data_IF_614444203354
#
_entry.id   IF_614444203354
#
_cell.length_a   1.000
_cell.length_b   1.000
_cell.length_c   1.000
_cell.angle_alpha   90.00
_cell.angle_beta   90.00
_cell.angle_gamma   90.00
#
_symmetry.space_group_name_H-M   'P 1'
#
loop_
_entity.id
_entity.type
_entity.pdbx_description
1 polymer ?
#
# COMPACT_ATOMS: atom_id res chain seq x y z
N UNK A 1 -19.10 -0.03 -1.84
CA UNK A 1 -17.76 0.09 -1.88
C UNK A 1 -17.72 -0.51 -1.17
N UNK A 2 -16.26 -1.40 -1.26
CA UNK A 2 -15.72 -2.70 -0.59
C UNK A 2 -14.86 -1.96 0.82
N UNK A 3 -15.40 -2.48 2.24
CA UNK A 3 -14.74 -2.39 3.25
C UNK A 3 -13.33 -2.40 3.21
N UNK A 4 -12.28 -3.34 2.27
CA UNK A 4 -10.98 -3.80 2.05
C UNK A 4 -10.75 -3.45 1.05
N UNK A 5 -9.77 -1.91 0.93
CA UNK A 5 -9.53 -1.55 -0.73
C UNK A 5 -7.81 -1.27 -0.63
N UNK A 6 -7.76 -1.34 -2.40
CA UNK A 6 -6.24 -1.50 -2.63
C UNK A 6 -6.10 -0.35 -2.05
N UNK A 7 -4.44 0.32 -1.27
CA UNK A 7 -4.09 1.48 -1.86
C UNK A 7 -3.48 1.82 -3.29
N UNK A 8 -2.80 0.40 -4.53
CA UNK A 8 -2.95 0.63 -5.42
C UNK A 8 -3.55 0.22 -6.75
N UNK A 9 -3.37 0.61 -7.39
CA UNK A 9 -3.71 0.15 -9.05
C UNK A 9 -3.47 -1.27 -9.54
N UNK A 10 -4.51 -1.82 -9.08
CA UNK A 10 -4.42 -3.30 -9.72
C UNK A 10 -3.81 -3.32 -10.94
N UNK A 11 -3.32 -3.83 -11.55
CA UNK A 11 -2.79 -4.24 -13.15
C UNK A 11 -3.37 -5.63 -13.36
N UNK A 12 -4.25 -5.46 -13.95
CA UNK A 12 -5.30 -6.31 -14.78
C UNK A 12 -4.57 -7.83 -15.14
N UNK A 13 -3.42 -7.60 -16.25
CA UNK A 13 -2.33 -8.74 -17.10
C UNK A 13 -1.66 -9.61 -15.96
N UNK A 14 -1.40 -9.21 -15.03
CA UNK A 14 -1.02 -10.13 -13.96
C UNK A 14 -1.72 -10.99 -13.47
N UNK A 15 -2.88 -10.89 -13.56
CA UNK A 15 -4.17 -11.66 -13.14
C UNK A 15 -4.12 -12.98 -13.69
N UNK A 16 -3.94 -13.34 -14.84
CA UNK A 16 -4.20 -14.42 -15.41
C UNK A 16 -2.99 -15.89 -15.08
N UNK A 17 -1.95 -14.79 -15.28
CA UNK A 17 -0.84 -15.78 -15.28
C UNK A 17 -0.51 -16.81 -13.86
N UNK A 18 -1.01 -15.61 -13.15
CA UNK A 18 -1.20 -16.06 -11.41
C UNK A 18 -2.23 -16.95 -10.90
N UNK A 19 -3.32 -16.57 -11.59
CA UNK A 19 -4.94 -17.69 -11.60
C UNK A 19 -4.55 -19.01 -11.86
N UNK A 20 -3.67 -18.98 -13.08
CA UNK A 20 -3.10 -20.43 -13.65
C UNK A 20 -2.57 -21.41 -12.74
N UNK A 21 -1.60 -20.23 -11.77
CA UNK A 21 -1.03 -21.10 -10.51
C UNK A 21 -1.56 -21.46 -9.06
N UNK A 22 -2.32 -20.62 -8.44
CA UNK A 22 -3.04 -20.76 -7.53
C UNK A 22 -4.38 -21.43 -7.87
N UNK A 23 -4.92 -21.27 -8.98
CA UNK A 23 -6.14 -22.77 -9.60
C UNK A 23 -5.77 -23.71 -9.03
N UNK A 24 -4.71 -24.32 -9.08
CA UNK A 24 -4.53 -25.89 -8.92
C UNK A 24 -3.62 -26.07 -7.75
N UNK A 25 -3.27 -24.84 -7.01
CA UNK A 25 -2.50 -25.08 -5.94
C UNK A 25 -3.68 -25.55 -4.79
N UNK A 26 -2.66 -26.88 -3.85
CA UNK A 26 -3.33 -27.35 -2.62
C UNK A 26 -3.61 -26.25 -1.81
N UNK A 27 -2.12 -25.40 -1.83
CA UNK A 27 -1.89 -24.29 -0.54
C UNK A 27 -1.80 -23.51 -1.02
N UNK A 28 -1.85 -22.16 -0.37
CA UNK A 28 -1.16 -20.86 -0.51
C UNK A 28 -0.23 -20.53 0.66
N UNK A 29 0.62 -19.52 0.55
CA UNK A 29 1.68 -19.10 1.14
C UNK A 29 1.27 -17.61 0.75
N UNK A 30 0.17 -16.64 0.75
CA UNK A 30 0.24 -15.66 0.26
C UNK A 30 0.57 -14.75 1.58
N UNK A 31 1.30 -13.44 0.72
CA UNK A 31 1.68 -12.15 1.55
C UNK A 31 0.96 -10.95 1.28
N UNK A 32 -0.25 -10.75 1.76
CA UNK A 32 -1.37 -10.05 1.63
C UNK A 32 -1.32 -9.20 3.02
N UNK A 33 -1.06 -7.76 3.15
CA UNK A 33 -0.93 -6.95 4.37
C UNK A 33 -2.09 -6.23 4.37
N UNK A 34 -2.66 -6.37 5.17
CA UNK A 34 -4.03 -5.09 5.53
C UNK A 34 -3.46 -4.37 6.56
N UNK A 35 -4.00 -3.43 6.54
CA UNK A 35 -3.09 -1.86 7.12
C UNK A 35 -4.65 -1.74 7.71
N UNK A 36 -4.50 -1.40 9.43
CA UNK A 36 -5.97 -1.30 10.08
C UNK A 36 -5.39 0.25 10.32
N UNK A 37 -6.18 1.01 10.75
CA UNK A 37 -5.84 2.45 11.10
C UNK A 37 -6.36 2.94 12.36
N UNK A 38 -5.88 2.05 13.18
CA UNK A 38 -6.19 1.90 15.12
C UNK A 38 -5.12 2.75 15.36
N UNK A 39 -5.45 4.27 15.63
CA UNK A 39 -5.19 5.11 16.59
C UNK A 39 -4.26 5.08 17.73
N UNK A 40 -6.01 4.42 18.68
CA UNK A 40 -5.49 4.10 20.06
C UNK A 40 -4.35 2.95 19.88
N UNK A 41 -4.61 2.09 18.91
CA UNK A 41 -3.65 1.17 19.37
C UNK A 41 -4.38 0.35 20.41
N UNK A 42 -5.69 0.20 19.76
CA UNK A 42 -6.59 -0.95 21.01
C UNK A 42 -6.81 -2.67 20.33
N UNK A 43 -6.91 -2.63 19.11
CA UNK A 43 -7.24 -4.19 18.51
C UNK A 43 -6.03 -4.75 18.63
N UNK A 44 -4.95 -4.61 18.07
CA UNK A 44 -3.94 -5.48 18.02
C UNK A 44 -2.93 -5.76 19.22
N UNK A 45 -3.22 -4.91 20.39
CA UNK A 45 -2.06 -4.81 21.17
C UNK A 45 -3.49 -5.77 22.21
N UNK A 46 -4.92 -5.57 22.38
CA UNK A 46 -5.01 -6.57 22.88
C UNK A 46 -4.89 -8.49 23.08
N UNK A 47 -4.42 -8.63 21.71
CA UNK A 47 -3.73 -9.53 21.10
C UNK A 47 -1.93 -9.60 22.41
N UNK A 48 -1.22 -8.54 22.16
CA UNK A 48 0.13 -8.32 22.75
C UNK A 48 -0.25 -8.65 24.23
N UNK A 49 -1.31 -7.82 24.75
CA UNK A 49 -1.22 -7.85 26.45
C UNK A 49 -2.10 -9.49 27.01
N UNK A 50 -2.43 -10.23 26.15
CA UNK A 50 -2.79 -11.70 26.37
C UNK A 50 -2.49 -12.62 26.20
N UNK A 51 -1.18 -12.79 25.47
CA UNK A 51 -0.32 -13.18 24.61
C UNK A 51 0.77 -14.43 25.51
N UNK A 52 0.28 -14.13 26.96
CA UNK A 52 1.18 -15.15 28.40
C UNK A 52 -0.64 -16.14 28.37
N UNK A 53 -1.31 -15.77 28.15
CA UNK A 53 -2.60 -17.41 27.63
C UNK A 53 -3.01 -17.69 26.36
N UNK A 54 -2.20 -17.56 25.47
CA UNK A 54 -2.08 -18.00 24.08
C UNK A 54 -0.97 -18.86 24.13
N UNK A 55 -1.43 -20.30 23.18
CA UNK A 55 -0.24 -21.37 22.98
C UNK A 55 0.82 -20.52 21.56
N UNK A 56 2.10 -20.88 22.53
CA UNK A 56 3.34 -20.25 21.58
C UNK A 56 3.07 -21.74 20.56
N UNK A 57 3.18 -21.31 19.39
CA UNK A 57 3.40 -22.08 18.44
C UNK A 57 4.75 -22.32 17.32
N UNK A 58 5.52 -21.55 17.81
CA UNK A 58 6.83 -21.41 16.88
C UNK A 58 8.02 -19.76 17.72
N UNK A 59 8.90 -20.13 17.80
CA UNK A 59 10.02 -18.84 18.18
C UNK A 59 11.20 -19.28 17.47
N UNK A 60 11.65 -18.51 16.58
CA UNK A 60 13.69 -18.56 15.67
C UNK A 60 13.85 -17.39 15.44
N UNK A 61 14.85 -17.30 15.52
CA UNK A 61 15.52 -16.59 14.12
C UNK A 61 15.88 -16.93 12.86
N UNK A 62 14.88 -15.98 12.05
CA UNK A 62 15.46 -16.11 10.62
C UNK A 62 16.90 -15.78 9.70
N UNK A 63 16.77 -16.58 8.89
CA UNK A 63 18.30 -16.89 8.18
C UNK A 63 18.49 -15.53 7.57
N UNK A 64 19.66 -15.09 7.01
CA UNK A 64 20.15 -14.09 6.30
C UNK A 64 19.89 -12.70 7.07
N UNK A 65 19.96 -12.59 8.17
CA UNK A 65 20.04 -11.46 9.54
C UNK A 65 18.36 -10.43 9.40
N UNK A 66 17.14 -11.82 8.67
CA UNK A 66 16.13 -11.25 9.09
C UNK A 66 15.22 -11.15 9.84
N UNK A 67 15.92 -10.65 11.36
CA UNK A 67 15.72 -10.73 12.80
C UNK A 67 14.97 -11.93 13.55
N UNK A 68 14.03 -11.84 14.26
CA UNK A 68 13.66 -12.59 15.26
C UNK A 68 12.12 -12.87 14.88
N UNK A 69 11.70 -14.00 14.92
CA UNK A 69 10.16 -14.04 14.78
C UNK A 69 9.17 -14.85 15.90
N UNK A 70 8.11 -14.99 16.27
CA UNK A 70 7.46 -15.89 17.27
C UNK A 70 5.90 -15.36 16.60
N UNK A 71 5.30 -16.69 17.07
CA UNK A 71 3.66 -17.03 16.79
C UNK A 71 3.00 -17.77 17.96
N UNK A 72 1.93 -17.10 18.36
CA UNK A 72 1.13 -17.62 19.13
C UNK A 72 -0.43 -17.65 18.02
N UNK A 73 -1.33 -18.76 18.67
CA UNK A 73 -2.68 -19.46 18.02
C UNK A 73 -3.33 -18.46 19.16
N UNK A 74 -4.41 -17.96 18.82
CA UNK A 74 -5.60 -16.61 19.36
C UNK A 74 -6.49 -17.78 18.78
N UNK A 75 -6.84 -18.30 19.85
CA UNK A 75 -8.22 -19.37 19.87
C UNK A 75 -8.93 -19.00 21.22
N UNK A 76 -10.03 -19.84 21.64
CA UNK A 76 -10.99 -19.71 22.87
C UNK A 76 -11.51 -18.56 23.14
N UNK A 77 -11.30 -18.05 24.39
CA UNK A 77 -12.46 -16.59 24.49
C UNK A 77 -11.68 -15.42 23.81
N UNK A 78 -10.12 -15.85 23.94
CA UNK A 78 -9.50 -14.69 23.53
C UNK A 78 -9.60 -14.02 21.82
N UNK A 79 -10.02 -15.13 20.95
CA UNK A 79 -10.36 -15.03 19.74
C UNK A 79 -12.02 -15.10 19.57
N UNK A 80 -12.94 -14.94 20.34
CA UNK A 80 -13.98 -13.98 20.72
C UNK A 80 -14.18 -12.76 21.00
N UNK A 81 -13.26 -12.51 21.80
CA UNK A 81 -12.83 -11.25 22.18
C UNK A 81 -12.51 -10.18 21.13
N UNK A 82 -11.05 -11.08 20.62
CA UNK A 82 -10.67 -9.98 19.60
C UNK A 82 -11.83 -9.82 18.12
N UNK A 83 -12.66 -10.71 18.04
CA UNK A 83 -13.89 -10.73 16.99
C UNK A 83 -14.71 -9.41 17.18
N UNK A 84 -15.01 -9.81 18.57
CA UNK A 84 -15.95 -8.75 18.72
C UNK A 84 -15.04 -6.90 18.78
N UNK A 85 -13.80 -7.14 19.03
CA UNK A 85 -12.85 -6.00 18.86
C UNK A 85 -12.99 -5.50 17.85
N UNK A 86 -12.60 -6.52 16.89
CA UNK A 86 -12.73 -6.00 14.99
C UNK A 86 -13.91 -5.56 15.24
N UNK A 87 -15.60 -5.82 15.61
CA UNK A 87 -16.69 -5.27 14.98
C UNK A 87 -16.39 -3.48 15.46
N UNK A 88 -15.76 -3.35 16.44
CA UNK A 88 -16.19 -1.94 17.40
C UNK A 88 -14.66 -1.35 16.59
N UNK A 89 -13.93 -1.76 16.40
CA UNK A 89 -12.91 -1.14 14.64
C UNK A 89 -13.63 -1.08 13.54
N UNK A 90 -14.52 -1.19 13.39
CA UNK A 90 -15.72 -1.32 12.23
C UNK A 90 -15.92 -0.05 12.63
N UNK A 91 -17.25 0.12 13.73
CA UNK A 91 -17.72 0.63 14.31
C UNK A 91 -17.08 1.96 13.50
N UNK A 92 -16.14 2.16 14.77
CA UNK A 92 -15.27 3.48 14.96
C UNK A 92 -14.59 3.97 13.81
N UNK A 93 -14.25 3.15 12.43
CA UNK A 93 -14.40 3.65 11.10
C UNK A 93 -15.17 4.65 10.72
N UNK A 94 -16.37 4.19 10.43
CA UNK A 94 -17.57 3.69 10.28
C UNK A 94 -17.95 5.90 10.45
N UNK A 95 -17.75 5.83 11.66
CA UNK A 95 -17.85 7.20 12.65
C UNK A 95 -16.46 7.82 12.37
N UNK A 96 -15.68 7.50 11.85
CA UNK A 96 -14.64 8.32 11.63
C UNK A 96 -14.79 9.17 10.36
N UNK A 97 -14.90 8.27 9.18
CA UNK A 97 -14.53 8.71 8.01
C UNK A 97 -16.21 8.84 7.36
N UNK A 98 -17.70 8.80 8.28
CA UNK A 98 -18.94 9.43 7.94
C UNK A 98 -19.37 10.39 7.04
N UNK A 99 -18.32 11.42 7.15
CA UNK A 99 -18.25 12.99 6.26
C UNK A 99 -17.43 12.98 5.32
N UNK A 100 -16.75 11.81 5.02
CA UNK A 100 -15.59 11.72 3.71
C UNK A 100 -16.30 10.79 2.53
N UNK A 101 -16.94 9.32 3.35
CA UNK A 101 -17.15 8.66 2.33
C UNK A 101 -18.43 8.01 2.81
N UNK A 102 -19.37 7.85 2.00
CA UNK A 102 -20.96 6.94 2.82
C UNK A 102 -20.80 5.72 2.46
N UNK A 103 -19.64 4.95 1.99
CA UNK A 103 -19.21 3.81 2.30
C UNK A 103 -17.85 3.55 2.71
N UNK A 104 -17.42 4.03 4.13
CA UNK A 104 -16.16 3.85 4.14
C UNK A 104 -15.37 2.78 4.42
N UNK A 105 -13.85 2.97 3.78
CA UNK A 105 -12.91 1.36 4.27
C UNK A 105 -12.91 1.24 5.34
N UNK A 106 -12.60 0.34 5.96
CA UNK A 106 -12.04 -0.31 7.05
C UNK A 106 -10.48 -0.82 6.72
N UNK A 107 -10.22 -1.56 6.42
CA UNK A 107 -8.74 -1.75 5.56
C UNK A 107 -8.49 -1.35 4.27
N UNK A 108 -7.19 -1.30 4.54
CA UNK A 108 -5.96 -0.56 3.45
C UNK A 108 -5.21 -2.11 2.84
N UNK A 109 -5.33 -2.46 1.83
CA UNK A 109 -4.16 -3.65 1.48
C UNK A 109 -2.74 -2.48 1.11
N UNK A 110 -1.62 -3.04 2.20
CA UNK A 110 -0.43 -2.39 2.25
C UNK A 110 0.47 -3.18 1.27
N UNK A 111 0.18 -4.39 0.73
CA UNK A 111 0.78 -5.09 -0.10
C UNK A 111 0.23 -6.37 -0.31
N UNK A 112 0.41 -6.82 -1.83
CA UNK A 112 -0.49 -8.04 -2.25
C UNK A 112 -1.77 -8.23 -3.07
N UNK A 113 -1.69 -6.69 -3.41
CA UNK A 113 -2.72 -6.35 -4.27
C UNK A 113 -3.35 -7.55 -5.46
N UNK A 114 -2.44 -7.91 -6.10
CA UNK A 114 -2.66 -8.80 -6.92
C UNK A 114 -2.64 -10.00 -6.54
N UNK A 115 -1.97 -10.41 -4.92
CA UNK A 115 -2.59 -11.78 -4.84
C UNK A 115 -3.67 -11.43 -4.50
N UNK A 116 -4.61 -10.80 -3.43
CA UNK A 116 -5.87 -10.73 -2.72
C UNK A 116 -6.78 -10.95 -4.27
N UNK A 117 -6.50 -10.14 -5.01
CA UNK A 117 -7.84 -9.72 -6.73
C UNK A 117 -7.39 -11.15 -7.43
N UNK A 118 -6.33 -12.28 -7.28
CA UNK A 118 -6.07 -13.70 -8.00
C UNK A 118 -7.23 -14.33 -7.17
N UNK A 119 -6.71 -14.19 -5.57
CA UNK A 119 -7.37 -15.14 -5.23
C UNK A 119 -9.20 -14.95 -5.53
N UNK A 120 -9.54 -13.81 -5.23
CA UNK A 120 -10.93 -13.41 -5.83
C UNK A 120 -11.26 -13.95 -7.30
N UNK A 121 -10.26 -13.84 -8.19
CA UNK A 121 -11.07 -14.44 -9.26
C UNK A 121 -11.09 -15.69 -10.06
N UNK A 122 -9.55 -16.31 -8.85
CA UNK A 122 -10.10 -18.01 -8.73
C UNK A 122 -11.04 -18.73 -7.84
N UNK A 123 -11.86 -17.63 -6.90
CA UNK A 123 -13.34 -17.84 -6.36
C UNK A 123 -13.98 -17.93 -7.28
N UNK A 124 -14.63 -16.56 -7.96
CA UNK A 124 -15.19 -16.19 -9.00
C UNK A 124 -15.28 -17.20 -9.89
N UNK A 125 -14.46 -17.74 -10.40
CA UNK A 125 -14.22 -19.07 -11.33
C UNK A 125 -14.80 -20.49 -10.53
N UNK A 126 -14.18 -20.59 -10.06
CA UNK A 126 -14.99 -21.68 -8.99
C UNK A 126 -16.48 -21.85 -8.86
N UNK A 127 -17.03 -20.44 -8.88
CA UNK A 127 -18.56 -20.24 -8.55
C UNK A 127 -19.11 -20.73 -9.87
N UNK A 128 -18.45 -20.19 -11.12
CA UNK A 128 -19.12 -20.17 -12.53
C UNK A 128 -19.41 -21.07 -12.83
N UNK A 129 -18.42 -22.00 -12.46
CA UNK A 129 -17.73 -23.50 -13.21
C UNK A 129 -18.65 -24.66 -12.45
N UNK A 130 -19.51 -24.64 -11.74
CA UNK A 130 -20.94 -25.05 -10.75
C UNK A 130 -20.36 -26.48 -10.65
N UNK A 131 -19.00 -26.55 -10.20
CA UNK A 131 -18.25 -27.75 -10.12
C UNK A 131 -18.43 -28.51 -8.98
N UNK A 132 -18.64 -27.60 -7.39
CA UNK A 132 -19.19 -27.39 -6.11
C UNK A 132 -20.68 -27.40 -5.81
N UNK A 133 -21.19 -28.15 -5.53
CA UNK A 133 -22.44 -28.04 -4.39
C UNK A 133 -22.35 -27.00 -3.42
N UNK A 134 -21.26 -27.07 -2.67
CA UNK A 134 -21.20 -26.02 -1.41
C UNK A 134 -19.94 -25.03 -1.87
N UNK A 135 -20.19 -24.05 -2.70
CA UNK A 135 -19.23 -23.25 -2.60
C UNK A 135 -18.86 -22.39 -2.01
N UNK A 136 -20.02 -21.73 -0.88
CA UNK A 136 -20.16 -21.27 -0.12
C UNK A 136 -18.79 -21.46 1.17
N UNK A 137 -18.99 -23.06 1.07
CA UNK A 137 -18.42 -23.95 2.12
C UNK A 137 -16.58 -23.69 1.60
N UNK A 138 -16.40 -23.58 0.21
CA UNK A 138 -14.98 -24.05 -0.23
C UNK A 138 -13.77 -23.02 0.54
N UNK A 139 -12.84 -23.49 0.74
CA UNK A 139 -11.40 -22.78 1.55
C UNK A 139 -11.00 -21.83 0.29
N UNK A 140 -11.07 -21.87 -0.72
CA UNK A 140 -10.75 -20.92 -1.72
C UNK A 140 -11.59 -18.93 -1.72
N UNK A 141 -12.98 -19.34 -0.70
CA UNK A 141 -13.64 -18.51 -0.41
C UNK A 141 -12.79 -17.65 0.38
N UNK A 142 -11.78 -17.89 1.47
CA UNK A 142 -11.08 -17.35 2.52
C UNK A 142 -9.48 -17.13 1.34
N UNK A 143 -8.52 -15.80 1.96
CA UNK A 143 -7.50 -15.24 1.61
C UNK A 143 -6.78 -15.41 3.20
N UNK A 144 -5.55 -15.67 2.89
CA UNK A 144 -4.64 -15.80 3.83
C UNK A 144 -4.17 -13.98 4.06
N UNK A 145 -4.22 -13.73 5.17
CA UNK A 145 -4.16 -12.16 5.35
C UNK A 145 -3.01 -11.57 6.74
N UNK A 146 -2.09 -10.82 6.99
CA UNK A 146 -1.10 -10.47 7.83
C UNK A 146 -2.53 -9.06 8.01
N UNK A 147 -2.71 -8.77 9.55
CA UNK A 147 -3.33 -7.53 9.85
C UNK A 147 -2.04 -6.30 10.53
N UNK A 148 -1.83 -5.70 10.12
CA UNK A 148 -0.91 -4.59 10.59
C UNK A 148 -1.59 -3.56 11.45
N UNK A 149 -1.03 -2.51 12.36
CA UNK A 149 -1.88 -1.21 12.45
C UNK A 149 -0.46 -0.39 11.56
N UNK A 150 -1.44 0.26 11.49
CA UNK A 150 -0.89 1.15 10.43
C UNK A 150 -0.04 2.87 11.00
N UNK A 151 -0.05 2.30 12.44
CA UNK A 151 0.31 3.44 13.84
C UNK A 151 1.34 2.98 14.07
N UNK A 152 1.81 1.71 13.97
CA UNK A 152 2.95 0.68 14.41
C UNK A 152 4.26 1.65 14.24
N UNK A 153 4.91 1.83 15.46
CA UNK A 153 6.08 2.83 15.22
C UNK A 153 7.12 2.08 14.20
N UNK A 154 6.93 0.42 14.17
CA UNK A 154 8.06 -0.02 13.26
C UNK A 154 7.71 0.44 11.61
N UNK A 155 6.39 0.73 11.09
CA UNK A 155 5.90 1.24 9.76
C UNK A 155 6.38 2.35 9.66
N UNK A 156 7.02 2.57 8.50
CA UNK A 156 7.85 3.81 8.00
C UNK A 156 7.39 3.67 6.62
N UNK A 157 7.04 4.97 6.21
CA UNK A 157 6.78 5.50 4.98
C UNK A 157 7.53 6.00 3.62
N UNK A 158 8.83 5.19 3.49
CA UNK A 158 9.70 6.48 3.12
C UNK A 158 9.10 6.92 1.37
N UNK A 159 9.72 7.81 1.17
CA UNK A 159 8.74 8.72 -0.31
C UNK A 159 9.82 8.24 -1.11
N UNK A 160 9.36 7.97 -2.21
CA UNK A 160 9.92 7.78 -3.68
C UNK A 160 10.03 8.82 -4.62
N UNK A 161 10.95 9.46 -4.99
CA UNK A 161 11.41 10.47 -5.89
C UNK A 161 10.87 10.35 -7.37
N UNK A 162 11.16 11.19 -8.23
CA UNK A 162 10.74 10.72 -9.67
C UNK A 162 11.98 11.49 -10.50
N UNK A 163 12.53 11.20 -11.19
CA UNK A 163 13.31 11.56 -12.31
C UNK A 163 12.53 11.27 -13.67
N UNK A 164 12.74 12.17 -14.35
CA UNK A 164 13.18 11.97 -15.63
C UNK A 164 13.80 12.65 -16.27
N UNK A 165 14.12 11.66 -17.51
CA UNK A 165 15.21 11.84 -18.46
C UNK A 165 14.98 11.64 -19.70
N UNK A 166 15.37 12.54 -20.93
CA UNK A 166 15.68 12.64 -22.01
C UNK A 166 14.06 13.99 -22.06
N UNK A 167 14.36 14.59 -21.10
CA UNK A 167 13.33 15.68 -21.44
C UNK A 167 13.87 17.44 -21.68
N UNK A 168 13.57 18.25 -21.82
CA UNK A 168 13.33 19.76 -21.75
C UNK A 168 13.41 20.11 -20.31
N UNK A 169 14.13 20.15 -19.64
CA UNK A 169 13.91 20.48 -17.72
C UNK A 169 13.71 21.74 -18.08
N UNK A 170 13.60 22.79 -18.68
CA UNK A 170 13.21 24.37 -18.54
C UNK A 170 11.73 23.84 -18.79
N UNK A 171 11.07 23.83 -19.94
CA UNK A 171 10.18 23.59 -20.51
C UNK A 171 9.04 22.67 -19.60
N UNK A 172 9.78 21.74 -18.78
CA UNK A 172 9.12 20.58 -17.90
C UNK A 172 8.68 21.51 -16.30
N UNK A 173 9.48 21.98 -16.14
CA UNK A 173 9.52 23.21 -15.01
C UNK A 173 8.45 23.83 -14.75
N UNK A 174 8.67 24.57 -16.39
CA UNK A 174 7.90 25.80 -16.09
C UNK A 174 6.39 25.50 -16.11
N UNK A 175 5.88 24.17 -17.31
CA UNK A 175 4.62 23.70 -17.34
C UNK A 175 3.92 22.93 -16.16
N UNK A 176 5.27 22.77 -15.31
CA UNK A 176 4.75 22.27 -13.76
C UNK A 176 4.33 23.52 -13.11
N UNK A 177 5.08 24.35 -12.67
CA UNK A 177 4.94 25.86 -12.35
C UNK A 177 3.25 25.93 -12.47
N UNK A 178 2.76 26.41 -13.72
CA UNK A 178 2.11 26.77 -14.42
C UNK A 178 0.81 25.83 -13.71
N UNK A 179 0.64 24.60 -13.93
CA UNK A 179 -0.52 23.74 -13.92
C UNK A 179 -0.69 23.72 -12.61
N UNK A 180 1.20 22.95 -11.60
CA UNK A 180 0.35 22.53 -10.15
C UNK A 180 0.59 23.61 -9.24
N UNK A 181 1.21 24.62 -9.38
CA UNK A 181 1.55 24.95 -8.40
C UNK A 181 1.32 26.81 -7.95
N UNK A 182 0.90 26.90 -6.72
CA UNK A 182 0.31 28.19 -5.80
C UNK A 182 1.43 29.06 -5.70
N UNK A 183 0.91 29.92 -4.34
CA UNK A 183 1.27 30.85 -3.73
C UNK A 183 1.69 30.20 -2.61
N UNK A 184 1.10 29.29 -1.84
CA UNK A 184 0.64 28.42 -0.38
C UNK A 184 0.64 27.31 -1.11
N UNK A 185 1.05 26.23 -0.38
CA UNK A 185 1.14 24.70 -0.29
C UNK A 185 2.19 23.84 -0.13
N UNK A 186 1.67 22.65 -0.26
CA UNK A 186 2.99 21.74 -0.02
C UNK A 186 4.34 21.60 -0.94
N UNK A 187 5.86 21.86 -0.49
CA UNK A 187 6.57 22.22 -0.41
C UNK A 187 6.96 20.56 -1.33
N UNK A 188 7.53 21.25 -2.67
CA UNK A 188 8.13 19.87 -3.23
C UNK A 188 9.82 20.81 -4.10
N UNK A 189 10.78 19.80 -3.87
CA UNK A 189 12.46 20.39 -4.63
C UNK A 189 12.13 19.82 -5.82
N UNK A 190 12.64 20.65 -6.63
CA UNK A 190 13.10 20.19 -8.38
C UNK A 190 14.46 20.48 -8.52
N UNK A 191 15.39 19.28 -8.74
CA UNK A 191 16.81 19.29 -9.21
C UNK A 191 16.95 19.08 -10.89
N UNK A 192 17.29 20.41 -11.90
CA UNK A 192 17.97 20.39 -12.92
C UNK A 192 19.01 21.58 -13.14
N UNK A 193 19.79 21.24 -14.08
CA UNK A 193 20.70 21.95 -14.71
C UNK A 193 21.86 22.54 -13.66
N UNK A 194 22.06 21.54 -12.41
CA UNK A 194 22.54 21.99 -11.14
C UNK A 194 22.21 22.81 -10.46
N UNK A 195 20.64 23.45 -10.74
CA UNK A 195 19.79 24.27 -10.05
C UNK A 195 19.31 23.16 -9.00
N UNK A 196 18.95 24.17 -7.78
CA UNK A 196 17.63 23.28 -7.09
C UNK A 196 16.71 24.55 -6.66
N UNK A 197 15.71 23.89 -6.43
CA UNK A 197 14.42 25.36 -7.02
C UNK A 197 13.14 24.85 -6.19
N UNK A 198 12.34 25.42 -5.13
CA UNK A 198 11.36 25.05 -4.22
C UNK A 198 10.08 25.30 -4.87
N UNK A 199 9.18 24.62 -5.14
CA UNK A 199 7.92 24.55 -5.42
C UNK A 199 6.97 24.67 -4.22
N UNK A 200 5.96 24.93 -4.35
CA UNK A 200 4.59 24.84 -3.79
C UNK A 200 3.20 24.44 -4.66
N UNK A 201 3.25 23.14 -4.22
CA UNK A 201 1.94 22.46 -5.18
C UNK A 201 0.31 23.06 -4.73
N UNK A 202 0.02 23.51 -5.35
CA UNK A 202 -1.51 23.65 -5.03
C UNK A 202 -2.58 22.25 -4.81
N UNK A 203 -2.90 21.72 -3.59
CA UNK A 203 -3.53 20.42 -3.47
C UNK A 203 -4.78 20.53 -2.91
N UNK A 204 -6.12 19.74 -3.56
CA UNK A 204 -6.95 19.77 -2.64
C UNK A 204 -7.00 19.25 -1.05
N UNK A 205 -7.84 19.15 -0.71
CA UNK A 205 -7.97 18.58 0.62
C UNK A 205 -8.00 17.15 0.55
N UNK A 206 -7.43 16.51 1.51
CA UNK A 206 -6.57 15.09 1.32
C UNK A 206 -5.61 14.59 0.22
N UNK A 207 -5.67 16.08 -0.97
CA UNK A 207 -4.44 15.12 -2.28
C UNK A 207 -3.21 15.04 -1.84
N UNK A 208 -2.46 14.02 -2.36
CA UNK A 208 -1.03 14.26 -1.93
C UNK A 208 0.29 14.61 -2.91
N UNK A 209 0.98 15.19 -2.65
CA UNK A 209 1.84 15.84 -3.51
C UNK A 209 1.82 14.78 -4.53
N UNK A 210 2.67 13.44 -4.31
CA UNK A 210 3.26 12.62 -5.50
C UNK A 210 1.54 12.16 -6.18
N UNK A 211 0.50 12.05 -5.78
CA UNK A 211 -1.05 12.15 -6.42
C UNK A 211 -0.87 13.01 -8.28
N UNK A 212 -0.80 14.56 -6.93
CA UNK A 212 -0.57 15.62 -7.93
C UNK A 212 0.28 15.65 -9.15
N UNK A 213 1.83 15.15 -8.83
CA UNK A 213 2.96 14.96 -9.40
C UNK A 213 2.70 14.26 -10.35
N UNK A 214 2.85 12.81 -10.36
CA UNK A 214 2.37 11.90 -11.09
C UNK A 214 1.74 12.15 -11.81
N UNK A 215 0.13 12.59 -11.89
CA UNK A 215 -0.74 12.75 -12.97
C UNK A 215 -0.55 14.03 -13.83
N UNK A 216 0.22 15.31 -13.32
CA UNK A 216 0.79 16.22 -14.20
C UNK A 216 1.82 15.39 -15.15
N UNK A 217 2.81 14.47 -14.64
CA UNK A 217 3.77 13.73 -15.37
C UNK A 217 3.06 12.68 -16.37
N UNK A 218 2.02 11.91 -16.02
CA UNK A 218 1.66 11.17 -16.92
C UNK A 218 0.91 11.57 -18.23
N UNK A 219 0.63 13.30 -17.95
CA UNK A 219 -0.13 13.87 -18.93
C UNK A 219 0.84 14.55 -19.91
N UNK A 220 1.90 14.94 -19.28
CA UNK A 220 2.77 15.81 -20.34
C UNK A 220 3.47 15.15 -20.92
N UNK A 221 3.52 13.88 -20.76
CA UNK A 221 4.83 12.75 -21.20
C UNK A 221 3.78 12.12 -22.69
N UNK A 222 2.65 12.31 -22.49
CA UNK A 222 1.63 12.16 -23.62
C UNK A 222 2.38 12.76 -24.90
N UNK A 223 2.78 14.10 -24.50
CA UNK A 223 2.96 15.05 -25.86
C UNK A 223 4.40 15.11 -25.76
N UNK A 224 5.22 14.91 -24.87
CA UNK A 224 6.39 15.23 -24.91
C UNK A 224 7.76 14.23 -24.11
N UNK A 225 8.66 14.23 -25.15
CA UNK A 225 9.54 13.19 -24.41
C UNK A 225 10.08 13.30 -23.13
N UNK A 226 10.64 11.96 -22.83
CA UNK A 226 11.11 11.65 -21.66
C UNK A 226 10.78 10.14 -21.49
N UNK A 227 11.32 9.88 -20.28
CA UNK A 227 11.31 9.02 -19.24
C UNK A 227 11.08 9.11 -18.41
N UNK A 228 10.28 8.40 -17.14
CA UNK A 228 9.78 8.62 -15.65
C UNK A 228 10.86 7.37 -15.07
N UNK A 229 11.42 7.78 -14.07
CA UNK A 229 12.18 6.74 -12.94
C UNK A 229 11.69 6.91 -11.53
N UNK A 230 11.76 5.89 -11.05
CA UNK A 230 11.47 5.81 -9.09
C UNK A 230 12.54 5.52 -8.34
N UNK A 231 12.95 6.72 -7.99
CA UNK A 231 14.51 6.88 -7.03
C UNK A 231 14.10 6.83 -5.46
N UNK A 232 14.84 6.12 -5.08
CA UNK A 232 14.73 6.24 -3.10
C UNK A 232 16.05 6.97 -3.00
N UNK A 233 16.07 7.83 -2.00
CA UNK A 233 16.92 8.10 -1.21
C UNK A 233 17.21 9.57 -1.99
N UNK A 234 17.59 11.00 -1.38
CA UNK A 234 17.79 12.23 -2.15
C UNK A 234 19.27 12.38 -2.86
N UNK A 235 20.44 11.50 -2.29
CA UNK A 235 21.94 11.91 -3.00
C UNK A 235 21.65 10.65 -4.23
N UNK A 236 20.94 9.68 -4.54
CA UNK A 236 20.77 9.45 -5.92
C UNK A 236 19.72 9.94 -6.98
N UNK A 237 18.95 11.10 -6.36
CA UNK A 237 17.67 11.67 -7.15
C UNK A 237 18.60 12.74 -7.41
N UNK A 238 19.30 13.47 -6.88
CA UNK A 238 20.41 14.38 -7.40
C UNK A 238 21.56 13.99 -8.17
N UNK A 239 21.82 13.44 -7.94
CA UNK A 239 23.22 12.75 -8.89
C UNK A 239 22.77 12.40 -10.11
N UNK A 240 21.12 11.31 -10.38
CA UNK A 240 20.25 11.55 -11.42
C UNK A 240 20.27 12.85 -11.98
N UNK A 241 19.69 13.68 -11.67
CA UNK A 241 18.81 14.79 -12.04
C UNK A 241 20.15 15.43 -12.49
N UNK A 242 21.62 15.46 -12.14
CA UNK A 242 23.01 16.71 -12.71
C UNK A 242 23.15 15.82 -14.31
N UNK A 243 22.27 14.86 -14.42
CA UNK A 243 22.49 14.64 -16.07
C UNK A 243 21.80 15.72 -16.64
N UNK A 244 22.16 16.16 -18.29
CA UNK A 244 22.32 16.61 -18.93
C UNK A 244 20.53 15.82 -18.97
N UNK A 245 19.26 16.82 -19.76
CA UNK A 245 18.01 16.41 -20.31
C UNK A 245 17.70 15.78 -19.17
N UNK A 246 17.87 16.28 -17.93
CA UNK A 246 17.47 15.34 -16.44
C UNK A 246 16.69 16.39 -15.23
N UNK A 247 15.37 16.03 -14.82
CA UNK A 247 14.60 16.48 -13.75
C UNK A 247 14.50 15.49 -12.30
N UNK A 248 14.77 16.13 -11.39
CA UNK A 248 14.92 14.85 -10.63
C UNK A 248 13.36 16.09 -9.47
N UNK A 249 12.30 15.52 -9.59
CA UNK A 249 11.57 15.88 -7.79
C UNK A 249 11.59 15.38 -6.81
N UNK A 250 11.92 15.73 -5.83
CA UNK A 250 12.03 15.27 -4.57
C UNK A 250 10.41 15.35 -3.96
N UNK A 251 9.87 14.61 -3.49
CA UNK A 251 8.75 14.64 -3.14
C UNK A 251 8.58 14.46 -1.57
N UNK A 252 7.61 15.42 -0.62
CA UNK A 252 7.55 14.68 1.02
C UNK A 252 7.07 13.15 1.24
N UNK A 253 7.37 12.82 2.23
CA UNK A 253 7.13 11.52 2.56
C UNK A 253 5.18 11.67 2.76
N UNK A 254 4.51 10.53 2.59
CA UNK A 254 3.30 10.50 2.99
C UNK A 254 3.26 10.51 4.24
N UNK A 255 2.35 11.09 5.16
CA UNK A 255 2.15 10.70 6.85
C UNK A 255 1.26 9.84 6.81
N UNK A 256 1.12 8.60 7.89
CA UNK A 256 0.09 7.59 7.96
C UNK A 256 -1.31 7.84 8.01
N UNK A 257 -1.59 9.33 8.88
CA UNK A 257 -2.83 9.73 9.11
C UNK A 257 -3.85 9.99 7.52
N UNK A 258 -2.63 10.48 6.07
CA UNK A 258 -3.20 10.79 4.73
C UNK A 258 -3.75 9.49 4.51
N UNK A 259 -3.23 7.87 4.90
CA UNK A 259 -3.38 6.99 3.84
C UNK A 259 -4.89 6.80 3.44
N UNK A 260 -5.53 6.93 4.54
CA UNK A 260 -7.10 6.15 4.43
C UNK A 260 -8.44 7.32 3.68
N UNK A 261 -7.63 8.97 4.12
CA UNK A 261 -8.81 9.88 3.52
C UNK A 261 -8.09 9.51 2.07
N UNK A 262 -6.91 10.07 1.91
CA UNK A 262 -6.40 9.77 0.51
C UNK A 262 -7.11 9.01 -0.62
N UNK A 263 -7.11 7.89 -0.86
CA UNK A 263 -7.43 6.67 -1.10
C UNK A 263 -9.32 6.61 -1.14
N UNK A 264 -10.05 6.99 -0.06
CA UNK A 264 -11.24 7.67 0.48
C UNK A 264 -11.61 8.86 -1.10
N UNK A 265 -11.13 9.60 -1.22
CA UNK A 265 -11.36 10.61 -1.55
C UNK A 265 -11.01 10.66 -3.09
N UNK A 266 -9.64 10.34 -3.19
CA UNK A 266 -8.76 9.88 -4.91
C UNK A 266 -8.86 8.69 -5.76
N UNK A 267 -9.35 7.66 -4.33
CA UNK A 267 -9.23 6.56 -5.10
C UNK A 267 -7.47 5.91 -4.71
N UNK A 268 -7.78 4.76 -5.95
CA UNK A 268 -6.42 4.10 -5.59
C UNK A 268 -5.10 5.03 -5.93
N UNK A 269 -4.02 5.48 -5.08
CA UNK A 269 -2.67 6.01 -5.26
C UNK A 269 -2.22 5.52 -6.60
N UNK A 270 -1.12 6.28 -6.95
CA UNK A 270 -0.25 6.31 -7.86
C UNK A 270 0.30 4.92 -7.72
N UNK A 271 1.54 4.70 -9.19
CA UNK A 271 2.00 3.45 -8.29
C UNK A 271 3.55 3.97 -8.01
N UNK A 272 4.05 3.41 -6.62
CA UNK A 272 5.32 3.87 -6.15
C UNK A 272 5.02 5.14 -5.50
N UNK A 273 3.77 5.26 -4.30
CA UNK A 273 3.61 6.35 -3.82
C UNK A 273 4.57 6.72 -2.62
N UNK A 274 4.75 5.32 -2.14
CA UNK A 274 5.29 5.01 -0.71
C UNK A 274 6.22 3.68 -0.67
N UNK A 275 7.10 3.60 -0.22
CA UNK A 275 7.80 2.14 0.24
C UNK A 275 7.52 1.85 1.74
N UNK A 276 7.33 0.74 1.96
CA UNK A 276 6.94 0.19 3.55
C UNK A 276 8.42 -0.31 4.06
N UNK A 277 9.23 -0.11 4.23
CA UNK A 277 10.30 -0.72 4.73
C UNK A 277 11.36 -1.28 3.81
N UNK A 278 12.76 -1.35 3.99
CA UNK A 278 13.12 -2.39 3.32
C UNK A 278 13.07 -3.70 2.77
N UNK A 279 13.75 -4.50 1.47
CA UNK A 279 13.60 -5.75 0.81
C UNK A 279 14.43 -6.58 2.02
N UNK A 280 15.06 -5.95 2.87
CA UNK A 280 15.84 -6.95 3.58
C UNK A 280 15.30 -7.26 5.00
N UNK A 281 14.00 -6.21 5.04
CA UNK A 281 13.23 -6.22 6.82
C UNK A 281 11.48 -6.71 6.00
N UNK A 282 11.87 -7.33 4.78
CA UNK A 282 10.50 -8.14 4.87
C UNK A 282 10.57 -9.21 5.21
N UNK A 283 10.13 -9.94 5.74
CA UNK A 283 9.82 -11.05 6.47
C UNK A 283 9.18 -12.24 5.46
N UNK A 284 9.66 -13.38 5.59
CA UNK A 284 9.63 -14.91 4.79
C UNK A 284 8.41 -15.16 5.39
N UNK A 285 7.45 -15.98 4.22
CA UNK A 285 6.75 -16.69 3.95
C UNK A 285 6.49 -18.13 5.16
N UNK A 286 5.98 -18.19 6.43
CA UNK A 286 6.18 -18.81 7.58
C UNK A 286 4.78 -19.85 7.49
N UNK A 287 3.48 -18.53 7.38
CA UNK A 287 2.83 -19.40 7.32
C UNK A 287 1.79 -19.85 6.20
N UNK A 288 1.28 -20.89 5.85
CA UNK A 288 0.41 -21.19 4.84
C UNK A 288 -1.38 -21.61 5.24
N UNK A 289 -1.84 -21.84 4.43
CA UNK A 289 -3.07 -22.65 4.58
C UNK A 289 -3.14 -23.52 3.55
N UNK A 290 -4.39 -24.37 3.60
CA UNK A 290 -4.94 -25.22 2.54
C UNK A 290 -6.23 -24.06 1.97
N UNK A 291 -6.25 -24.59 0.28
CA UNK A 291 -7.09 -23.87 -0.28
C UNK A 291 -7.87 -24.27 -1.22
N UNK A 292 -7.77 -25.95 -0.90
CA UNK A 292 -8.62 -27.37 -1.75
C UNK A 292 -9.05 -28.48 -0.38
#
# INVERSE_FOLDING_TARGET
EAKIRSTEKTVMERIPPRMKIRYQAPIELPHVILLCDDWKNELLEYITQNKGNLSKLYEFDLMQKGGHIAGWLVDGEIKEQFIEKLQQYEQMMADKYKNLSEHPMYYAVGDGNHSLATAKACYEKLKKNHQWKHVENHLARYALVELENLHDDSQQFEPIHRVITGTDAQELIETLKEQCCGKDGQEIKCYYENKEEVLHLNLHEHQLAVDKVQTFLDEYLKENSGVIDYIHGEEVLRKLASQENAVGIELPAMEKDQLFPSVMTDGTLPRKTFSMGHASEKRYYIEGRAIK
#
